data_IF_609832257926
#
_entry.id   IF_609832257926
#
_cell.length_a   1.000
_cell.length_b   1.000
_cell.length_c   1.000
_cell.angle_alpha   90.00
_cell.angle_beta   90.00
_cell.angle_gamma   90.00
#
_symmetry.space_group_name_H-M   'P 1'
#
loop_
_entity.id
_entity.type
_entity.pdbx_description
1 polymer ?
#
# COMPACT_ATOMS: atom_id res chain seq x y z
N UNK A 1 -1.17 -12.20 -25.58
CA UNK A 1 -1.32 -10.97 -24.98
C UNK A 1 0.64 -10.79 -24.26
N UNK A 2 0.72 -10.03 -25.14
CA UNK A 2 2.46 -9.54 -24.89
C UNK A 2 1.82 -9.05 -23.12
N UNK A 3 2.95 -8.98 -22.17
CA UNK A 3 2.50 -8.05 -21.08
C UNK A 3 3.38 -6.62 -21.24
N UNK A 4 2.99 -5.52 -21.81
CA UNK A 4 3.80 -4.23 -22.05
C UNK A 4 3.76 -4.12 -21.01
N UNK A 5 4.95 -2.89 -20.70
CA UNK A 5 5.70 -2.40 -19.34
C UNK A 5 4.46 -1.62 -18.40
N UNK A 6 3.62 -0.98 -19.00
CA UNK A 6 2.27 -0.25 -18.27
C UNK A 6 1.72 -1.27 -17.97
N UNK A 7 1.05 -2.28 -18.20
CA UNK A 7 0.12 -3.46 -17.36
C UNK A 7 0.76 -3.80 -16.18
N UNK A 8 2.26 -4.40 -16.39
CA UNK A 8 3.04 -5.08 -15.38
C UNK A 8 3.15 -3.63 -14.14
N UNK A 9 3.98 -2.61 -14.50
CA UNK A 9 4.01 -1.34 -13.20
C UNK A 9 2.69 -1.45 -13.14
N UNK A 10 1.19 -1.11 -13.41
CA UNK A 10 0.19 -1.06 -12.86
C UNK A 10 -0.13 -1.89 -11.77
N UNK A 11 -0.49 -3.05 -12.39
CA UNK A 11 -0.61 -4.71 -11.41
C UNK A 11 0.13 -4.55 -10.40
N UNK A 12 1.45 -4.66 -10.64
CA UNK A 12 2.66 -4.58 -9.74
C UNK A 12 2.67 -3.25 -8.40
N UNK A 13 2.69 -2.33 -8.77
CA UNK A 13 2.00 -1.10 -8.22
C UNK A 13 0.69 -1.16 -6.77
N UNK A 14 -0.10 -1.54 -7.78
CA UNK A 14 -1.81 -1.86 -7.36
C UNK A 14 -1.05 -2.71 -6.02
N UNK A 15 -0.57 -4.29 -6.26
CA UNK A 15 -0.42 -4.98 -5.49
C UNK A 15 1.05 -5.06 -4.33
N UNK A 16 1.63 -4.12 -4.34
CA UNK A 16 2.75 -3.19 -3.59
C UNK A 16 1.91 -2.83 -2.60
N UNK A 17 1.43 -1.75 -3.32
CA UNK A 17 0.56 -1.17 -2.24
C UNK A 17 -0.44 -1.71 -1.35
N UNK A 18 -1.64 -2.38 -1.94
CA UNK A 18 -2.00 -3.52 -0.96
C UNK A 18 -1.48 -4.37 -0.11
N UNK A 19 -0.30 -4.65 -0.46
CA UNK A 19 0.49 -5.55 0.65
C UNK A 19 1.27 -5.10 1.44
N UNK A 20 1.72 -3.58 1.20
CA UNK A 20 1.84 -2.19 2.44
C UNK A 20 0.43 -2.12 3.17
N UNK A 21 -0.38 -2.55 2.81
CA UNK A 21 -1.54 -1.99 3.48
C UNK A 21 -1.94 -2.85 4.18
N UNK A 22 -1.96 -3.90 4.20
CA UNK A 22 -2.21 -5.58 4.67
C UNK A 22 -1.20 -5.54 5.68
N UNK A 23 -0.13 -5.43 5.42
CA UNK A 23 1.09 -5.13 6.03
C UNK A 23 0.89 -4.51 7.42
N UNK A 24 0.53 -3.11 7.49
CA UNK A 24 0.23 -2.33 8.19
C UNK A 24 -1.10 -2.64 9.19
N UNK A 25 -2.24 -3.04 8.41
CA UNK A 25 -3.03 -3.35 9.13
C UNK A 25 -2.87 -4.66 9.82
N UNK A 26 -2.03 -5.57 9.58
CA UNK A 26 -1.79 -7.23 10.35
C UNK A 26 -1.08 -6.75 11.95
N UNK A 27 0.09 -5.19 11.91
CA UNK A 27 0.42 -5.09 12.93
C UNK A 27 -0.56 -4.10 13.50
N UNK A 28 -1.16 -3.15 13.22
CA UNK A 28 -2.12 -2.78 13.82
C UNK A 28 -3.26 -3.70 14.92
N UNK A 29 -3.63 -4.61 14.06
CA UNK A 29 -4.46 -5.98 14.92
C UNK A 29 -3.30 -6.80 16.01
N UNK A 30 -2.52 -6.68 16.16
CA UNK A 30 -1.29 -7.61 17.09
C UNK A 30 -1.45 -6.30 18.52
N UNK A 31 -1.96 -4.58 18.48
CA UNK A 31 -2.06 -4.02 19.60
C UNK A 31 -3.60 -3.72 19.59
N UNK A 32 -3.96 -3.33 18.68
CA UNK A 32 -5.81 -3.05 18.66
C UNK A 32 -6.66 -3.25 17.29
N UNK A 33 -7.34 -4.11 17.43
CA UNK A 33 -8.30 -4.78 16.44
C UNK A 33 -8.85 -3.67 15.37
N UNK A 34 -9.42 -3.05 16.72
CA UNK A 34 -9.85 -1.62 15.88
C UNK A 34 -9.41 -0.22 14.85
N UNK A 35 -8.00 -0.08 15.29
CA UNK A 35 -7.47 0.58 14.27
C UNK A 35 -6.85 -0.46 13.01
N UNK A 36 -6.48 -1.75 13.47
CA UNK A 36 -6.36 -2.72 12.37
C UNK A 36 -7.54 -2.47 11.39
N UNK A 37 -8.73 -2.84 11.66
CA UNK A 37 -10.10 -2.85 10.76
C UNK A 37 -9.45 -1.10 9.96
N UNK A 38 -9.37 -0.52 10.71
CA UNK A 38 -9.92 1.26 10.16
C UNK A 38 -8.17 1.37 9.12
N UNK A 39 -7.44 0.75 9.47
CA UNK A 39 -6.10 0.34 8.03
C UNK A 39 -6.50 -0.26 7.22
N UNK A 40 -7.49 -1.23 7.06
CA UNK A 40 -8.05 -2.06 6.01
C UNK A 40 -8.62 -1.55 5.31
N UNK A 41 -9.82 -0.96 5.88
CA UNK A 41 -11.28 -0.59 5.33
C UNK A 41 -10.76 1.11 4.82
N UNK A 42 -9.97 2.08 5.41
CA UNK A 42 -9.70 3.58 5.13
C UNK A 42 -8.20 3.82 4.93
N UNK A 43 -7.94 3.83 3.83
CA UNK A 43 -6.61 3.85 2.80
C UNK A 43 -5.61 5.09 3.31
N UNK A 44 -6.51 5.85 4.28
CA UNK A 44 -5.76 6.88 4.16
C UNK A 44 -5.43 7.06 5.62
N UNK A 45 -6.27 6.36 7.17
CA UNK A 45 -6.03 6.18 7.88
C UNK A 45 -4.86 4.96 8.35
N UNK A 46 -4.26 4.29 7.26
CA UNK A 46 -2.47 4.21 7.15
C UNK A 46 -1.55 4.54 7.48
N UNK A 47 -1.32 6.06 6.99
CA UNK A 47 -0.76 6.84 7.50
C UNK A 47 -0.24 7.80 8.99
N UNK A 48 -1.60 7.10 9.27
CA UNK A 48 -2.40 8.08 11.18
C UNK A 48 -1.37 6.78 11.42
N UNK A 49 -1.72 5.70 11.37
CA UNK A 49 -1.31 4.60 12.29
C UNK A 49 0.05 4.74 12.40
N UNK A 50 1.10 4.79 10.71
CA UNK A 50 1.98 4.43 10.32
C UNK A 50 2.94 5.40 11.35
N UNK A 51 2.95 6.57 11.27
CA UNK A 51 3.29 7.57 12.13
C UNK A 51 3.55 7.50 13.62
N UNK A 52 2.86 6.65 13.84
CA UNK A 52 2.83 6.41 15.45
C UNK A 52 4.02 4.89 15.67
N UNK A 53 4.43 4.24 14.91
CA UNK A 53 5.37 2.87 14.83
C UNK A 53 6.57 3.02 13.72
N UNK A 54 7.60 2.96 14.22
CA UNK A 54 8.68 2.67 13.18
C UNK A 54 8.48 1.94 12.18
N UNK A 55 7.90 0.76 12.42
CA UNK A 55 7.52 -0.68 11.43
C UNK A 55 6.25 -0.06 10.81
N UNK A 56 5.50 0.68 10.93
CA UNK A 56 4.81 1.48 10.14
C UNK A 56 5.04 2.22 9.40
N UNK A 57 6.71 3.31 9.73
CA UNK A 57 7.08 4.61 8.77
C UNK A 57 7.38 3.87 7.14
N UNK A 58 7.99 2.76 7.94
CA UNK A 58 8.80 1.58 6.65
C UNK A 58 8.06 0.92 5.74
N UNK A 59 6.83 0.77 6.17
CA UNK A 59 5.68 0.04 5.37
C UNK A 59 5.41 1.26 4.46
N UNK A 60 5.00 2.12 4.95
CA UNK A 60 4.40 3.85 4.38
C UNK A 60 5.38 4.24 3.34
N UNK A 61 6.39 4.13 3.57
CA UNK A 61 7.35 3.58 2.05
C UNK A 61 7.00 3.48 1.04
N UNK A 62 7.16 1.75 1.25
CA UNK A 62 6.66 0.64 0.18
C UNK A 62 5.16 1.03 -0.33
N UNK A 63 4.58 1.42 0.51
CA UNK A 63 3.12 2.08 -0.04
C UNK A 63 3.10 3.03 -0.84
N UNK A 64 4.02 4.22 -0.16
CA UNK A 64 3.96 5.24 -1.23
C UNK A 64 4.53 4.73 -2.73
N UNK A 65 5.59 3.86 -2.83
CA UNK A 65 6.38 3.68 -4.03
C UNK A 65 5.62 2.93 -4.69
N UNK A 66 4.51 1.95 -4.22
CA UNK A 66 3.44 1.23 -4.74
C UNK A 66 2.73 2.14 -5.88
N UNK A 67 1.85 3.49 -4.99
CA UNK A 67 0.79 4.61 -5.72
C UNK A 67 2.22 4.91 -6.73
N UNK A 68 3.16 5.57 -6.67
CA UNK A 68 4.02 5.94 -7.55
C UNK A 68 3.95 5.30 -8.84
N UNK A 69 4.33 3.52 -8.39
CA UNK A 69 4.18 2.57 -9.47
C UNK A 69 3.22 2.63 -10.32
N UNK A 70 1.88 2.44 -9.62
CA UNK A 70 0.80 2.52 -10.13
C UNK A 70 0.46 3.85 -10.71
N UNK A 71 1.09 4.57 -10.76
CA UNK A 71 0.55 5.97 -11.54
C UNK A 71 1.03 5.99 -12.76
N UNK A 72 2.47 5.62 -12.67
CA UNK A 72 3.20 5.76 -13.78
C UNK A 72 2.53 4.40 -14.53
N UNK A 73 2.36 3.62 -14.31
CA UNK A 73 1.71 1.87 -15.09
C UNK A 73 0.77 2.87 -15.99
N UNK A 74 -0.14 2.81 -14.60
CA UNK A 74 -1.41 3.86 -15.36
C UNK A 74 -1.39 4.53 -16.95
N UNK A 75 -0.57 5.60 -16.91
CA UNK A 75 0.02 6.62 -17.75
C UNK A 75 0.39 6.26 -19.10
N UNK A 76 1.37 4.76 -18.54
CA UNK A 76 1.62 4.55 -19.66
C UNK A 76 0.81 3.19 -20.50
N UNK A 77 -0.08 2.50 -19.80
CA UNK A 77 -0.80 1.78 -19.78
C UNK A 77 -2.23 2.80 -21.02
N UNK A 78 -2.35 4.00 -20.75
CA UNK A 78 -3.69 4.45 -21.04
C UNK A 78 -2.76 5.17 -22.81
#
# INVERSE_FOLDING_TARGET
MSLTLGPVLLLSGLAIAFAAQAGIALHAFTGNPGKGLLCLFVPLYVYVYARRHKVGVWLMRIWYLGIAMFIVGATLAS
#
